data_IF_708271798438
#
_entry.id   IF_708271798438
#
_cell.length_a   1.000
_cell.length_b   1.000
_cell.length_c   1.000
_cell.angle_alpha   90.00
_cell.angle_beta   90.00
_cell.angle_gamma   90.00
#
_symmetry.space_group_name_H-M   'P 1'
#
loop_
_entity.id
_entity.type
_entity.pdbx_description
1 polymer ?
#
# COMPACT_ATOMS: atom_id res chain seq x y z
N UNK A 1 11.52 1.45 -20.58
CA UNK A 1 10.70 2.07 -20.11
C UNK A 1 10.53 3.72 -20.26
N UNK A 2 9.71 4.18 -20.69
CA UNK A 2 10.02 5.86 -21.01
C UNK A 2 9.40 6.57 -19.19
N UNK A 3 10.26 7.58 -19.29
CA UNK A 3 9.96 7.89 -17.89
C UNK A 3 7.91 8.50 -17.60
N UNK A 4 7.98 8.40 -16.76
CA UNK A 4 6.50 8.56 -16.03
C UNK A 4 6.36 10.19 -16.20
N UNK A 5 5.28 10.58 -16.78
CA UNK A 5 4.87 12.07 -17.39
C UNK A 5 3.80 12.49 -16.14
N UNK A 6 4.33 13.51 -15.57
CA UNK A 6 3.34 13.96 -14.40
C UNK A 6 2.25 14.89 -15.35
N UNK A 7 0.76 14.63 -15.11
CA UNK A 7 0.02 15.37 -15.59
C UNK A 7 -1.27 15.58 -14.55
N UNK A 8 -1.64 16.45 -14.81
CA UNK A 8 -2.83 17.30 -13.53
C UNK A 8 -4.36 16.98 -14.64
N UNK A 9 -4.23 17.41 -15.93
CA UNK A 9 -5.56 17.07 -16.51
C UNK A 9 -5.31 15.67 -17.56
N UNK A 10 -6.61 15.48 -17.38
CA UNK A 10 -6.80 14.20 -18.44
C UNK A 10 -6.45 14.26 -19.84
N UNK A 11 -6.49 15.66 -20.48
CA UNK A 11 -6.55 16.22 -22.16
C UNK A 11 -5.00 16.27 -21.77
N UNK A 12 -4.40 16.21 -21.02
CA UNK A 12 -2.54 15.90 -20.80
C UNK A 12 -2.51 14.73 -21.43
N UNK A 13 -3.01 13.83 -20.71
CA UNK A 13 -3.47 12.08 -20.94
C UNK A 13 -2.54 11.57 -22.69
N UNK A 14 -1.51 11.27 -23.24
CA UNK A 14 -1.40 11.20 -24.81
C UNK A 14 -1.40 9.58 -25.33
N UNK A 15 -1.91 8.80 -23.89
CA UNK A 15 -1.53 6.95 -24.09
C UNK A 15 -0.12 6.59 -23.74
N UNK A 16 0.13 7.24 -22.90
CA UNK A 16 1.26 6.48 -21.88
C UNK A 16 1.05 5.40 -21.04
N UNK A 17 1.83 4.25 -21.30
CA UNK A 17 1.67 3.11 -20.21
C UNK A 17 1.90 3.71 -18.93
N UNK A 18 2.79 4.42 -18.34
CA UNK A 18 2.71 5.14 -17.15
C UNK A 18 3.04 6.50 -16.55
N UNK A 19 2.17 6.94 -16.28
CA UNK A 19 1.77 8.27 -16.03
C UNK A 19 1.69 8.65 -14.24
N UNK A 20 2.36 9.77 -14.07
CA UNK A 20 2.08 10.71 -12.41
C UNK A 20 1.11 11.75 -12.72
N UNK A 21 -0.34 11.27 -11.70
CA UNK A 21 -1.54 12.22 -11.80
C UNK A 21 -1.11 13.18 -10.41
N UNK A 22 -1.55 14.42 -10.46
CA UNK A 22 -1.72 15.11 -9.69
C UNK A 22 -3.19 16.08 -9.24
N UNK A 23 -3.98 15.73 -9.78
CA UNK A 23 -5.12 15.76 -10.09
C UNK A 23 -6.04 16.88 -8.30
N UNK A 24 -4.94 16.70 -7.17
CA UNK A 24 -5.71 17.10 -6.36
C UNK A 24 -4.51 18.46 -5.39
N UNK A 25 -4.68 19.02 -4.53
CA UNK A 25 -4.00 19.98 -3.83
C UNK A 25 -3.26 20.54 -4.86
N UNK A 26 -4.40 21.64 -5.85
CA UNK A 26 -3.71 22.77 -6.74
C UNK A 26 -3.07 23.83 -6.42
N UNK A 27 -2.35 24.83 -6.82
CA UNK A 27 -2.06 26.09 -6.30
C UNK A 27 -3.13 26.78 -6.78
N UNK A 28 -3.05 28.57 -6.47
CA UNK A 28 -3.85 28.97 -6.52
C UNK A 28 -4.29 29.81 -8.17
N UNK A 29 -3.10 28.95 -8.97
CA UNK A 29 -3.98 28.94 -10.30
C UNK A 29 -5.26 28.54 -10.89
N UNK A 30 -5.58 27.47 -10.08
CA UNK A 30 -7.00 26.99 -10.58
C UNK A 30 -8.51 27.13 -9.28
N UNK A 31 -9.27 27.50 -9.56
CA UNK A 31 -10.39 27.95 -9.19
C UNK A 31 -10.89 26.85 -8.23
N UNK A 32 -11.66 26.81 -6.92
CA UNK A 32 -12.25 25.79 -6.44
C UNK A 32 -13.15 24.51 -7.35
N UNK A 33 -13.47 25.38 -7.98
CA UNK A 33 -14.50 25.22 -8.95
C UNK A 33 -13.99 23.76 -10.43
N UNK A 34 -12.51 25.13 -10.61
CA UNK A 34 -11.99 23.79 -11.90
C UNK A 34 -11.34 22.74 -10.87
N UNK A 35 -10.90 22.77 -9.29
CA UNK A 35 -10.05 21.56 -9.14
C UNK A 35 -11.21 20.52 -8.76
N UNK A 36 -12.19 20.55 -8.50
CA UNK A 36 -13.41 19.80 -8.52
C UNK A 36 -14.11 18.94 -9.57
N UNK A 37 -13.68 19.97 -11.09
CA UNK A 37 -13.98 19.47 -12.30
C UNK A 37 -13.08 18.47 -12.78
N UNK A 38 -11.57 19.07 -12.25
CA UNK A 38 -10.51 17.66 -12.65
C UNK A 38 -10.93 16.67 -12.33
N UNK A 39 -11.15 16.36 -10.92
CA UNK A 39 -11.14 15.03 -10.05
C UNK A 39 -12.31 14.41 -10.69
N UNK A 40 -13.42 14.99 -10.74
CA UNK A 40 -14.95 14.66 -11.64
C UNK A 40 -14.38 13.92 -13.30
N UNK A 41 -13.42 15.06 -13.81
CA UNK A 41 -12.84 14.27 -15.44
C UNK A 41 -12.05 12.99 -15.11
N UNK A 42 -11.54 12.86 -14.14
CA UNK A 42 -10.83 11.77 -13.92
C UNK A 42 -11.62 10.31 -13.60
N UNK A 43 -12.27 10.78 -13.08
CA UNK A 43 -13.20 9.40 -12.36
C UNK A 43 -14.19 9.63 -13.32
N UNK A 44 -14.67 9.84 -14.26
CA UNK A 44 -15.13 9.94 -15.74
C UNK A 44 -14.20 9.24 -16.52
N UNK A 45 -12.81 9.63 -16.48
CA UNK A 45 -11.78 8.77 -17.55
C UNK A 45 -11.51 7.28 -17.33
N UNK A 46 -11.42 6.99 -15.40
CA UNK A 46 -11.23 6.22 -14.90
C UNK A 46 -12.14 5.12 -15.19
N UNK A 47 -13.60 5.71 -14.98
CA UNK A 47 -14.64 4.78 -15.02
C UNK A 47 -15.29 3.97 -16.15
N UNK A 48 -14.72 4.46 -17.27
CA UNK A 48 -14.65 3.93 -18.68
C UNK A 48 -13.68 2.71 -19.08
N UNK A 49 -12.84 2.17 -18.05
CA UNK A 49 -11.73 1.55 -18.60
C UNK A 49 -12.17 0.17 -18.72
N UNK A 50 -10.67 -0.37 -19.09
CA UNK A 50 -9.43 -0.49 -18.65
C UNK A 50 -8.98 0.58 -19.99
N UNK A 51 -7.91 1.56 -19.46
CA UNK A 51 -7.31 2.36 -20.06
C UNK A 51 -6.12 1.71 -20.69
N UNK A 52 -5.02 2.54 -21.79
CA UNK A 52 -3.55 2.37 -21.56
C UNK A 52 -2.59 2.40 -20.71
N UNK A 53 -3.21 3.11 -19.88
CA UNK A 53 -2.17 3.26 -18.34
C UNK A 53 -2.15 1.86 -17.99
N UNK A 54 -0.76 1.40 -17.56
CA UNK A 54 -0.47 0.07 -16.44
C UNK A 54 0.48 0.34 -15.18
N UNK A 55 0.90 1.35 -15.28
CA UNK A 55 1.90 1.94 -14.06
C UNK A 55 1.42 3.37 -13.81
N UNK A 56 0.13 3.28 -12.44
CA UNK A 56 -0.10 4.55 -12.40
C UNK A 56 -0.08 5.39 -10.70
N UNK A 57 0.24 6.62 -10.71
CA UNK A 57 0.66 6.56 -9.11
C UNK A 57 -0.32 7.84 -9.09
N UNK A 58 -0.37 7.98 -8.13
CA UNK A 58 -1.00 9.83 -7.23
C UNK A 58 -0.49 10.17 -6.11
N UNK A 59 -0.03 11.76 -7.16
CA UNK A 59 1.01 12.39 -5.92
C UNK A 59 0.33 13.21 -5.07
N UNK A 60 -1.04 13.23 -4.93
CA UNK A 60 -1.53 14.25 -3.98
C UNK A 60 -2.91 13.71 -3.68
N UNK A 61 -3.75 13.96 -3.10
CA UNK A 61 -4.59 13.27 -1.91
C UNK A 61 -5.74 12.91 -2.90
N UNK A 62 -5.88 11.45 -3.15
CA UNK A 62 -6.86 10.98 -3.82
C UNK A 62 -8.49 10.89 -2.76
N UNK A 63 -9.20 11.52 -3.55
CA UNK A 63 -10.29 11.29 -2.84
C UNK A 63 -10.94 9.66 -3.22
N UNK A 64 -11.86 9.63 -2.53
CA UNK A 64 -12.97 7.94 -2.08
C UNK A 64 -13.40 7.79 -3.31
N UNK A 65 -13.97 8.70 -4.30
CA UNK A 65 -14.88 8.64 -5.07
C UNK A 65 -13.57 8.43 -6.77
N UNK A 66 -12.51 9.18 -6.84
CA UNK A 66 -11.35 8.66 -7.86
C UNK A 66 -10.87 7.38 -7.37
N UNK A 67 -10.43 7.21 -6.15
CA UNK A 67 -9.87 5.65 -6.00
C UNK A 67 -11.26 4.60 -6.39
N UNK A 68 -12.51 4.92 -6.31
CA UNK A 68 -13.61 3.49 -6.22
C UNK A 68 -13.41 3.76 -8.18
N UNK A 69 -13.13 5.05 -8.53
CA UNK A 69 -12.92 4.72 -10.31
C UNK A 69 -12.27 3.88 -11.34
N UNK A 70 -11.16 3.48 -9.92
CA UNK A 70 -10.25 2.48 -10.54
C UNK A 70 -10.39 1.01 -10.37
N UNK A 71 -11.97 1.11 -9.88
CA UNK A 71 -11.86 -0.61 -10.23
C UNK A 71 -12.26 -1.26 -11.68
N UNK A 72 -12.57 -0.21 -13.05
CA UNK A 72 -12.57 -0.77 -14.46
C UNK A 72 -10.85 -0.80 -14.73
N UNK A 73 -10.00 -0.45 -14.10
CA UNK A 73 -8.60 -0.19 -14.62
C UNK A 73 -7.76 -1.98 -14.00
N UNK A 74 -8.62 -3.29 -14.67
CA UNK A 74 -8.01 -4.44 -14.38
C UNK A 74 -6.73 -4.46 -14.62
N UNK A 75 -5.98 -3.96 -16.13
CA UNK A 75 -4.85 -4.04 -16.21
C UNK A 75 -3.59 -3.35 -15.73
N UNK A 76 -3.63 -2.74 -14.38
CA UNK A 76 -2.71 -1.91 -13.50
C UNK A 76 -1.89 -3.19 -13.49
N UNK A 77 -0.35 -2.69 -13.44
CA UNK A 77 0.60 -3.69 -12.99
C UNK A 77 1.40 -2.92 -11.37
N UNK A 78 1.30 -1.50 -11.61
CA UNK A 78 1.37 -0.59 -10.71
C UNK A 78 0.64 0.33 -10.04
N UNK A 79 0.69 0.21 -8.90
CA UNK A 79 -0.38 1.50 -8.29
C UNK A 79 -0.01 2.14 -7.23
N UNK A 80 0.67 3.32 -6.93
CA UNK A 80 1.04 3.89 -6.05
C UNK A 80 0.56 5.14 -6.02
N UNK A 81 -0.65 5.09 -4.62
CA UNK A 81 -0.95 6.44 -3.79
C UNK A 81 -0.13 6.52 -3.05
N UNK A 82 0.14 8.20 -2.64
CA UNK A 82 0.52 9.06 -1.80
C UNK A 82 -0.14 9.22 -0.60
N UNK A 83 -1.45 9.59 -0.88
CA UNK A 83 -2.28 9.94 0.03
C UNK A 83 -3.49 9.66 -0.38
N UNK A 84 -4.15 8.85 0.23
CA UNK A 84 -6.24 8.78 -0.09
C UNK A 84 -6.78 8.74 0.76
N UNK A 85 -8.01 9.06 0.68
CA UNK A 85 -8.75 9.20 1.31
C UNK A 85 -9.87 7.79 2.09
N UNK A 86 -9.56 6.05 0.95
CA UNK A 86 -10.00 5.32 1.03
C UNK A 86 -9.69 4.08 2.23
N UNK A 87 -11.45 3.98 2.07
CA UNK A 87 -11.79 2.99 3.84
C UNK A 87 -12.28 1.87 3.37
N UNK A 88 -12.28 1.21 2.38
CA UNK A 88 -12.82 -0.08 1.61
C UNK A 88 -11.91 -0.40 0.14
N UNK A 89 -11.21 -1.21 -0.02
CA UNK A 89 -10.22 -1.50 -0.35
C UNK A 89 -10.96 -3.05 -1.82
N UNK A 90 -11.96 -3.42 -1.82
CA UNK A 90 -12.73 -3.61 -2.87
C UNK A 90 -12.43 -3.85 -3.93
N UNK A 91 -12.26 -2.22 -4.57
CA UNK A 91 -11.64 -1.58 -5.29
C UNK A 91 -10.34 -2.36 -6.39
N UNK A 92 -9.49 -2.79 -5.90
CA UNK A 92 -7.84 -3.01 -6.10
C UNK A 92 -8.69 -5.27 -6.58
N UNK A 93 -9.82 -5.44 -6.26
CA UNK A 93 -9.74 -6.68 -6.46
C UNK A 93 -9.97 -7.14 -7.96
N UNK A 94 -10.22 -6.49 -8.61
CA UNK A 94 -10.09 -6.52 -10.18
C UNK A 94 -8.99 -6.23 -11.00
N UNK A 95 -7.82 -6.19 -9.91
CA UNK A 95 -7.12 -5.85 -10.82
C UNK A 95 -5.19 -6.84 -10.34
N UNK A 96 -5.58 -7.88 -11.22
CA UNK A 96 -5.16 -9.43 -11.28
C UNK A 96 -3.96 -9.42 -11.59
N UNK A 97 -4.06 -8.19 -12.66
CA UNK A 97 -2.21 -8.29 -13.08
C UNK A 97 -1.37 -7.31 -11.94
N UNK A 98 -1.50 -7.04 -10.81
CA UNK A 98 -0.96 -6.04 -10.20
C UNK A 98 0.16 -6.60 -9.62
N UNK A 99 1.64 -6.21 -9.98
CA UNK A 99 2.70 -6.49 -9.15
C UNK A 99 3.35 -5.41 -8.27
N UNK A 100 2.78 -4.19 -8.32
CA UNK A 100 2.94 -3.71 -7.09
C UNK A 100 2.21 -2.91 -6.62
N UNK A 101 2.17 -2.50 -5.08
CA UNK A 101 0.76 -1.88 -4.65
C UNK A 101 1.35 -1.04 -3.62
N UNK A 102 1.55 0.48 -3.57
CA UNK A 102 1.64 1.23 -2.63
C UNK A 102 0.68 1.71 -2.24
N UNK A 103 0.02 1.78 -0.66
CA UNK A 103 -0.93 2.32 -0.20
C UNK A 103 -0.81 3.64 0.81
N UNK A 104 -0.37 4.63 0.79
CA UNK A 104 0.03 5.64 1.68
C UNK A 104 -1.20 6.57 2.28
N UNK A 105 -0.88 6.80 3.71
CA UNK A 105 -2.63 7.57 3.96
C UNK A 105 -3.43 6.63 4.13
N UNK A 106 -3.45 5.81 4.32
CA UNK A 106 -4.74 4.24 4.71
C UNK A 106 -5.28 4.68 5.86
N UNK A 107 -5.22 5.87 6.65
CA UNK A 107 -5.96 6.03 8.07
C UNK A 107 -7.04 5.51 8.10
N UNK A 108 -7.95 5.89 7.35
CA UNK A 108 -9.43 5.34 7.46
C UNK A 108 -9.65 3.31 6.79
N UNK A 109 -8.49 2.74 6.69
CA UNK A 109 -8.66 1.65 6.30
C UNK A 109 -8.92 0.92 7.75
N UNK A 110 -9.66 -0.43 7.37
CA UNK A 110 -10.07 -0.99 8.75
C UNK A 110 -9.68 -2.57 8.44
N UNK A 111 -10.14 -3.00 7.45
CA UNK A 111 -10.42 -4.22 6.75
C UNK A 111 -9.19 -4.28 5.52
N UNK A 112 -8.41 -5.48 5.91
CA UNK A 112 -7.34 -5.85 4.75
C UNK A 112 -7.80 -7.13 4.06
N UNK A 113 -9.20 -7.70 3.91
CA UNK A 113 -9.44 -8.79 3.28
C UNK A 113 -9.24 -8.51 1.65
N UNK A 114 -9.88 -7.14 1.03
CA UNK A 114 -9.43 -7.32 -0.34
C UNK A 114 -7.85 -7.14 -0.68
N UNK A 115 -7.59 -7.55 -0.01
CA UNK A 115 -6.23 -7.56 -0.56
C UNK A 115 -5.71 -9.08 -0.49
N UNK A 116 -6.18 -9.75 -0.09
CA UNK A 116 -5.70 -11.40 -0.09
C UNK A 116 -6.15 -12.18 -0.99
N UNK A 117 -6.68 -11.76 -2.50
CA UNK A 117 -6.73 -11.73 -3.52
C UNK A 117 -6.66 -11.55 -4.58
N UNK A 118 -4.87 -10.82 -4.64
CA UNK A 118 -4.30 -10.18 -5.22
C UNK A 118 -3.07 -11.04 -5.06
N UNK A 119 -3.34 -12.15 -5.87
CA UNK A 119 -2.07 -13.38 -5.82
C UNK A 119 -0.85 -12.78 -6.65
N UNK A 120 -0.78 -12.04 -7.55
CA UNK A 120 0.21 -11.80 -8.46
C UNK A 120 0.88 -10.51 -7.63
N UNK A 121 1.00 -10.14 -6.75
CA UNK A 121 1.17 -8.88 -6.22
C UNK A 121 2.98 -9.32 -5.59
N UNK A 122 3.86 -8.88 -5.63
CA UNK A 122 5.06 -9.07 -5.43
C UNK A 122 5.49 -7.71 -4.44
N UNK A 123 5.40 -6.77 -4.55
CA UNK A 123 5.56 -5.51 -3.58
C UNK A 123 4.23 -5.14 -3.01
N UNK A 124 4.16 -5.16 -1.63
CA UNK A 124 2.77 -3.96 -0.81
C UNK A 124 3.73 -3.36 -0.24
N UNK A 125 3.44 -2.24 0.27
CA UNK A 125 3.65 -1.46 1.29
C UNK A 125 2.16 -0.47 1.48
N UNK A 126 1.99 -0.55 2.39
CA UNK A 126 0.85 -0.34 3.31
C UNK A 126 1.00 0.61 4.09
N UNK A 127 0.99 1.76 4.38
CA UNK A 127 1.59 3.16 5.05
C UNK A 127 0.03 3.86 5.65
N UNK A 128 0.43 4.49 6.88
CA UNK A 128 -0.64 4.89 7.88
C UNK A 128 -1.83 4.47 8.06
N UNK A 129 -1.43 3.17 8.54
CA UNK A 129 -2.83 2.07 9.25
C UNK A 129 -2.95 2.95 10.59
N UNK A 130 -4.45 2.65 11.12
CA UNK A 130 -4.16 3.34 12.27
C UNK A 130 -5.66 2.33 12.80
N UNK A 131 -6.41 1.83 12.23
CA UNK A 131 -7.73 0.92 12.98
C UNK A 131 -7.69 -0.61 12.18
N UNK A 132 -6.99 -1.21 11.86
CA UNK A 132 -6.16 -2.27 11.34
C UNK A 132 -6.11 -3.27 12.97
N UNK A 133 -6.84 -4.19 13.02
CA UNK A 133 -6.98 -4.72 13.94
C UNK A 133 -7.05 -6.38 13.58
N UNK A 134 -6.97 -7.23 12.30
CA UNK A 134 -6.44 -7.85 11.88
C UNK A 134 -5.52 -7.66 10.58
N UNK A 135 -4.69 -9.10 10.43
CA UNK A 135 -3.83 -8.61 9.13
C UNK A 135 -3.87 -10.10 9.23
N UNK A 136 -4.65 -10.96 9.22
CA UNK A 136 -4.60 -12.46 8.46
C UNK A 136 -4.48 -12.83 7.42
N UNK A 137 -5.27 -11.74 6.50
CA UNK A 137 -5.73 -11.36 5.15
C UNK A 137 -4.75 -11.15 4.13
N UNK A 138 -3.43 -10.79 4.67
CA UNK A 138 -1.74 -10.18 3.78
C UNK A 138 -1.22 -11.88 3.52
N UNK A 139 -1.81 -13.01 4.66
CA UNK A 139 -0.96 -14.33 4.62
C UNK A 139 -1.62 -15.03 3.28
N UNK A 140 -2.54 -14.51 2.46
CA UNK A 140 -3.12 -15.24 1.31
C UNK A 140 -2.55 -14.90 0.38
N UNK A 141 -1.29 -13.31 0.22
CA UNK A 141 -1.01 -13.17 -1.27
C UNK A 141 0.53 -13.70 -1.25
N UNK A 142 0.34 -14.71 -2.28
CA UNK A 142 1.48 -16.12 -2.35
C UNK A 142 2.28 -15.16 -3.20
N UNK A 143 2.69 -14.14 -3.45
CA UNK A 143 3.92 -13.95 -4.40
C UNK A 143 4.77 -12.37 -3.82
N UNK A 144 4.04 -12.05 -2.13
CA UNK A 144 4.66 -10.79 -1.82
C UNK A 144 5.82 -11.36 -1.37
N UNK A 145 7.00 -10.55 -1.78
CA UNK A 145 8.28 -10.81 -1.31
C UNK A 145 8.69 -9.71 -0.40
N UNK A 146 7.96 -8.64 -1.00
CA UNK A 146 8.75 -7.12 -0.33
C UNK A 146 7.85 -6.74 0.64
N UNK A 147 7.16 -6.87 1.56
CA UNK A 147 6.02 -6.22 2.97
C UNK A 147 6.04 -5.19 3.34
N UNK A 148 5.88 -4.32 3.59
CA UNK A 148 5.40 -3.21 4.27
C UNK A 148 4.56 -2.95 4.95
N UNK A 149 4.19 -2.98 6.66
CA UNK A 149 2.54 -2.45 6.87
C UNK A 149 3.46 -1.25 7.97
N UNK A 150 2.55 -0.34 8.40
CA UNK A 150 3.30 0.50 8.96
C UNK A 150 1.84 1.68 9.36
N UNK A 151 2.23 2.52 10.36
CA UNK A 151 1.65 3.64 11.03
C UNK A 151 1.97 4.85 9.74
N UNK A 152 1.63 5.95 10.27
CA UNK A 152 2.15 7.24 9.64
C UNK A 152 3.60 7.03 10.02
N UNK A 153 4.23 7.79 9.37
CA UNK A 153 5.53 7.87 9.75
C UNK A 153 5.94 9.68 10.35
N UNK A 154 4.97 10.99 9.74
CA UNK A 154 4.59 11.89 10.18
C UNK A 154 4.12 12.27 11.77
N UNK A 155 2.80 11.35 11.55
CA UNK A 155 2.05 11.57 13.22
C UNK A 155 1.90 9.91 13.18
N UNK A 156 2.91 9.61 14.26
CA UNK A 156 3.17 7.99 14.55
C UNK A 156 2.04 7.72 15.52
N UNK A 157 0.81 7.57 15.40
CA UNK A 157 -0.21 6.67 15.59
C UNK A 157 -0.08 5.46 15.72
N UNK A 158 0.82 5.24 16.92
CA UNK A 158 1.07 3.12 17.16
C UNK A 158 -0.40 2.63 16.77
N UNK A 159 -0.36 1.98 15.36
CA UNK A 159 -1.09 0.86 15.06
C UNK A 159 -0.80 -0.29 16.22
N UNK A 160 -1.99 -1.13 16.71
CA UNK A 160 -1.49 -1.69 17.55
C UNK A 160 -2.48 -3.24 16.84
N UNK A 161 -1.35 -4.11 16.49
CA UNK A 161 -2.10 -5.60 15.91
C UNK A 161 -1.51 -6.59 17.00
N UNK A 162 -2.45 -7.38 17.23
CA UNK A 162 -2.84 -8.40 18.32
C UNK A 162 -1.63 -9.63 18.51
N UNK A 163 -0.89 -9.77 17.13
CA UNK A 163 -0.10 -10.55 16.90
C UNK A 163 0.32 -10.50 15.21
N UNK A 164 1.76 -10.89 14.95
CA UNK A 164 2.47 -11.21 13.59
C UNK A 164 2.27 -12.74 13.45
N UNK A 165 1.49 -13.68 13.74
CA UNK A 165 1.17 -14.89 13.67
C UNK A 165 1.52 -15.70 12.39
N UNK A 166 0.72 -14.60 11.76
CA UNK A 166 0.08 -14.72 10.02
C UNK A 166 1.29 -14.65 9.21
N UNK A 167 2.93 -13.93 10.01
CA UNK A 167 4.09 -14.11 9.18
C UNK A 167 4.60 -15.32 8.78
N UNK A 168 3.98 -16.29 9.62
CA UNK A 168 5.18 -17.75 9.19
C UNK A 168 3.98 -18.80 8.20
N UNK A 169 2.92 -18.27 7.89
CA UNK A 169 2.51 -18.52 6.59
C UNK A 169 3.08 -17.70 5.45
N UNK A 170 4.24 -17.30 5.21
CA UNK A 170 4.84 -16.03 4.47
C UNK A 170 5.92 -16.63 4.01
N UNK A 171 6.58 -17.53 3.79
CA UNK A 171 8.21 -18.66 3.54
C UNK A 171 8.91 -17.46 2.63
N UNK A 172 7.82 -17.16 1.09
CA UNK A 172 8.61 -16.22 0.51
C UNK A 172 8.88 -14.91 0.45
N UNK A 173 8.60 -14.49 1.69
CA UNK A 173 9.41 -12.96 2.36
C UNK A 173 10.82 -12.87 2.37
N UNK A 174 11.15 -12.24 1.56
CA UNK A 174 12.64 -11.52 1.47
C UNK A 174 12.66 -10.05 2.13
N UNK A 175 11.58 -9.30 2.06
CA UNK A 175 12.10 -8.01 2.94
C UNK A 175 10.59 -8.04 3.67
N UNK A 176 10.82 -7.22 5.19
CA UNK A 176 9.94 -7.16 5.58
C UNK A 176 10.17 -5.58 6.60
N UNK A 177 8.93 -5.26 6.73
CA UNK A 177 9.18 -3.23 7.34
C UNK A 177 7.44 -3.47 8.16
N UNK A 178 7.89 -3.88 9.19
CA UNK A 178 7.19 -3.39 10.33
C UNK A 178 7.27 -1.75 11.21
N UNK A 179 6.55 -1.26 10.44
CA UNK A 179 6.99 0.69 11.56
C UNK A 179 5.70 1.15 12.33
N UNK A 180 6.15 1.66 13.24
CA UNK A 180 4.85 2.67 13.96
C UNK A 180 3.71 1.46 14.40
N UNK A 181 4.11 -0.40 14.57
CA UNK A 181 3.06 -0.53 14.39
C UNK A 181 3.19 -1.69 15.89
N UNK A 182 2.49 -1.90 17.20
CA UNK A 182 2.79 -2.37 17.96
C UNK A 182 2.01 -3.89 18.31
N UNK A 183 2.83 -5.13 18.50
CA UNK A 183 2.86 -6.27 18.27
C UNK A 183 2.10 -6.45 19.60
N UNK A 184 0.89 -6.45 20.45
CA UNK A 184 0.24 -6.53 21.18
C UNK A 184 0.68 -7.91 22.25
N UNK A 185 1.13 -9.36 21.95
CA UNK A 185 1.39 -10.02 22.52
C UNK A 185 2.53 -10.73 22.67
N UNK A 186 3.60 -9.71 22.34
CA UNK A 186 4.98 -9.08 22.26
C UNK A 186 5.97 -11.06 21.58
N UNK A 187 5.25 -11.36 20.91
CA UNK A 187 5.42 -12.91 20.07
C UNK A 187 6.80 -12.47 19.11
N UNK A 188 7.45 -12.55 18.85
CA UNK A 188 8.06 -12.30 17.76
C UNK A 188 9.05 -13.36 17.23
N UNK A 189 8.57 -14.47 17.34
CA UNK A 189 9.37 -16.11 17.02
C UNK A 189 8.48 -16.10 15.64
N UNK A 190 7.50 -15.67 15.00
CA UNK A 190 7.28 -15.60 13.26
C UNK A 190 8.13 -15.30 12.78
N UNK A 191 9.31 -14.50 13.32
CA UNK A 191 10.19 -13.80 12.06
C UNK A 191 11.46 -15.04 11.85
N UNK A 192 11.79 -15.80 13.04
CA UNK A 192 12.52 -16.91 12.78
C UNK A 192 12.14 -17.73 11.59
N UNK A 193 10.77 -18.26 11.66
CA UNK A 193 10.43 -19.13 10.66
C UNK A 193 10.10 -18.95 8.73
N UNK A 194 11.07 -17.43 8.82
CA UNK A 194 10.90 -16.74 7.32
C UNK A 194 12.21 -17.38 6.64
N UNK A 195 12.44 -18.31 6.01
CA UNK A 195 13.71 -19.11 6.12
C UNK A 195 14.22 -17.79 4.71
N UNK A 196 13.65 -17.01 3.97
CA UNK A 196 13.89 -16.61 3.18
C UNK A 196 14.18 -14.92 2.97
N UNK A 197 14.59 -14.46 4.87
CA UNK A 197 14.76 -13.04 4.68
C UNK A 197 15.90 -12.23 4.82
N UNK A 198 16.31 -11.61 3.97
CA UNK A 198 17.53 -10.83 3.21
C UNK A 198 17.48 -9.62 4.18
N UNK A 199 16.33 -9.04 4.59
CA UNK A 199 16.21 -7.68 5.25
C UNK A 199 14.92 -7.85 6.35
N UNK A 200 15.25 -7.26 7.53
CA UNK A 200 13.81 -7.22 8.12
C UNK A 200 14.39 -6.16 9.17
N UNK A 201 13.33 -5.37 9.57
CA UNK A 201 13.14 -4.32 10.86
C UNK A 201 11.74 -4.32 10.76
N UNK A 202 11.61 -4.08 12.18
CA UNK A 202 10.24 -3.94 13.23
C UNK A 202 10.26 -3.02 14.58
N UNK A 203 9.40 -2.39 14.73
CA UNK A 203 9.57 -1.48 15.75
C UNK A 203 9.76 -1.82 17.05
N UNK A 204 10.88 -1.82 17.75
CA UNK A 204 11.51 -2.27 18.86
C UNK A 204 10.37 -2.05 20.26
N UNK A 205 10.12 -3.23 21.28
CA UNK A 205 9.12 -3.40 22.16
C UNK A 205 9.46 -3.74 23.41
N UNK A 206 9.46 -2.94 24.63
CA UNK A 206 10.13 -3.88 25.52
C UNK A 206 9.29 -4.91 25.62
N UNK A 207 9.81 -5.99 26.02
CA UNK A 207 9.82 -7.66 26.58
C UNK A 207 9.15 -8.08 25.31
N UNK A 208 9.58 -8.08 24.14
CA UNK A 208 9.84 -8.42 22.95
C UNK A 208 9.81 -9.79 23.20
N UNK A 209 9.88 -11.14 22.56
CA UNK A 209 10.04 -12.54 22.52
C UNK A 209 10.11 -13.27 21.51
N UNK A 210 11.25 -13.49 21.11
CA UNK A 210 12.28 -13.36 21.71
C UNK A 210 13.23 -12.04 21.59
N UNK A 211 14.28 -11.95 22.51
CA UNK A 211 14.67 -10.72 22.59
C UNK A 211 15.48 -10.24 21.70
N UNK A 212 15.48 -9.04 21.15
CA UNK A 212 15.85 -7.87 20.39
C UNK A 212 17.25 -8.32 19.68
N UNK A 213 18.27 -8.29 20.83
CA UNK A 213 19.84 -8.97 20.49
C UNK A 213 19.19 -10.45 20.51
N UNK A 214 18.70 -11.15 20.22
CA UNK A 214 18.18 -12.47 19.73
C UNK A 214 17.93 -12.53 18.45
N UNK A 215 17.07 -11.84 18.52
CA UNK A 215 16.59 -12.01 16.99
C UNK A 215 17.33 -11.17 15.68
N UNK A 216 18.19 -9.93 16.04
CA UNK A 216 19.67 -9.44 16.05
C UNK A 216 20.84 -10.68 15.37
N UNK A 217 21.15 -11.73 16.31
CA UNK A 217 21.88 -13.00 16.27
C UNK A 217 21.58 -13.75 14.74
N UNK A 218 19.88 -13.76 14.72
CA UNK A 218 19.37 -14.64 13.85
C UNK A 218 19.03 -14.13 12.19
N UNK A 219 18.74 -12.69 12.45
CA UNK A 219 17.93 -12.53 11.40
C UNK A 219 18.70 -11.33 10.52
N UNK A 220 18.47 -11.26 9.85
CA UNK A 220 19.53 -9.92 8.32
C UNK A 220 18.62 -8.91 9.06
N UNK A 221 18.29 -7.90 10.04
CA UNK A 221 18.38 -7.13 11.05
C UNK A 221 18.79 -5.60 10.21
N UNK A 222 18.27 -4.96 10.33
CA UNK A 222 18.27 -3.56 9.88
C UNK A 222 17.78 -2.27 10.69
N UNK A 223 19.03 -1.99 11.72
CA UNK A 223 18.59 -0.61 12.41
C UNK A 223 19.50 -0.57 13.70
#
# INVERSE_FOLDING_TARGET
MGSARRIVEVSEYGGEGAVIIAATQLGSGYTERRKRQLVDEWVDFFAQGPSGIRALQFTTRTPKRLFDALRSQSQLVTLDIKWGDYHDLSTLATMTDLRSLRLKGASKVKDLAPLGVLQSVETLHVEGLQGVVDAEPVAAMRSVTDLELGGNWVTPKIVRLPSIAFLARMPQLKRLLLHTLLVQDLDFSPLLDLPNLEWVRVMETRGMKPSRDHLMSQLPWVG
#
